data_IF_863421115124
#
_entry.id   IF_863421115124
#
_cell.length_a   1.000
_cell.length_b   1.000
_cell.length_c   1.000
_cell.angle_alpha   90.00
_cell.angle_beta   90.00
_cell.angle_gamma   90.00
#
_symmetry.space_group_name_H-M   'P 1'
#
loop_
_entity.id
_entity.type
_entity.pdbx_description
1 polymer ?
#
# COMPACT_ATOMS: atom_id res chain seq x y z
N UNK A 1 29.33 -5.53 -4.92
CA UNK A 1 29.39 -4.00 -4.47
C UNK A 1 30.42 -3.68 -4.65
N UNK A 2 30.04 -2.56 -5.00
CA UNK A 2 31.77 -1.61 -4.82
C UNK A 2 32.55 -1.23 -3.35
N UNK A 3 33.51 -1.27 -3.23
CA UNK A 3 34.33 -0.24 -2.06
C UNK A 3 34.07 0.85 -2.08
N UNK A 4 33.24 1.45 -1.19
CA UNK A 4 33.18 2.66 -0.92
C UNK A 4 31.25 2.99 -0.18
N UNK A 5 30.69 1.92 -0.57
CA UNK A 5 29.34 2.29 0.18
C UNK A 5 29.15 1.83 1.57
N UNK A 6 29.74 3.18 2.36
CA UNK A 6 29.88 2.75 3.96
C UNK A 6 28.26 2.52 4.28
N UNK A 7 27.89 2.31 5.63
CA UNK A 7 25.98 2.10 5.50
C UNK A 7 25.82 3.89 5.92
N UNK A 8 24.51 3.73 4.76
CA UNK A 8 23.81 5.28 4.58
C UNK A 8 23.49 5.67 5.76
N UNK A 9 23.94 7.10 5.67
CA UNK A 9 23.83 8.37 6.74
C UNK A 9 23.67 8.01 7.88
N UNK A 10 25.21 8.03 8.79
CA UNK A 10 24.66 9.19 10.53
C UNK A 10 23.77 10.14 10.05
N UNK A 11 22.37 9.85 9.95
CA UNK A 11 21.08 10.51 9.82
C UNK A 11 20.97 11.80 11.26
N UNK A 12 21.14 12.45 11.67
CA UNK A 12 21.15 13.88 12.59
C UNK A 12 19.87 12.98 13.56
N UNK A 13 20.48 12.98 14.96
CA UNK A 13 19.17 12.24 16.06
C UNK A 13 18.04 13.06 15.86
N UNK A 14 17.13 11.84 15.98
CA UNK A 14 15.95 11.87 15.69
C UNK A 14 15.28 13.47 16.40
N UNK A 15 15.65 13.59 17.34
CA UNK A 15 15.44 14.66 17.91
C UNK A 15 15.83 16.13 17.41
N UNK A 16 16.68 16.20 16.43
CA UNK A 16 17.56 17.22 16.11
C UNK A 16 16.32 17.48 14.87
N UNK A 17 15.98 16.16 13.83
CA UNK A 17 15.11 17.02 13.33
C UNK A 17 13.61 17.27 13.31
N UNK A 18 13.53 16.74 14.06
CA UNK A 18 11.63 16.72 14.64
C UNK A 18 11.97 18.33 15.49
N UNK A 19 12.97 18.65 16.51
CA UNK A 19 12.75 20.14 16.81
C UNK A 19 13.40 21.17 15.68
N UNK A 20 13.58 20.63 14.44
CA UNK A 20 13.89 21.42 13.45
C UNK A 20 12.27 21.72 12.42
N UNK A 21 11.82 21.09 12.54
CA UNK A 21 10.30 21.01 12.00
C UNK A 21 8.70 21.46 13.04
N UNK A 22 9.50 21.70 13.59
CA UNK A 22 7.99 22.14 14.99
C UNK A 22 7.27 21.44 15.52
N UNK A 23 7.73 19.97 15.16
CA UNK A 23 7.25 18.91 15.21
C UNK A 23 6.88 18.64 16.95
N UNK A 24 5.91 18.34 17.77
CA UNK A 24 5.99 18.19 18.94
C UNK A 24 6.03 16.55 19.55
N UNK A 25 7.43 15.91 19.82
CA UNK A 25 7.77 14.72 20.12
C UNK A 25 7.12 14.78 21.36
N UNK A 26 6.20 13.43 21.03
CA UNK A 26 5.78 13.42 22.17
C UNK A 26 6.92 11.19 22.08
N UNK A 27 6.84 11.05 23.38
CA UNK A 27 7.71 9.86 23.28
C UNK A 27 6.02 9.19 23.56
N UNK A 28 6.98 8.47 22.24
CA UNK A 28 6.28 6.71 21.75
C UNK A 28 6.23 5.80 22.61
N UNK A 29 5.21 5.50 23.67
CA UNK A 29 5.71 4.49 24.52
C UNK A 29 6.14 3.48 23.77
N UNK A 30 6.92 3.04 23.87
CA UNK A 30 7.84 1.45 23.62
C UNK A 30 6.72 0.44 23.42
N UNK A 31 6.29 0.04 22.26
CA UNK A 31 5.08 -1.25 22.05
C UNK A 31 5.77 -1.97 23.24
N UNK A 32 4.91 -2.30 23.90
CA UNK A 32 5.26 -3.89 25.05
C UNK A 32 5.28 -4.98 24.44
N UNK A 33 5.61 -6.10 24.28
CA UNK A 33 5.23 -7.12 23.63
C UNK A 33 4.07 -7.90 24.70
N UNK A 34 3.21 -8.81 24.52
CA UNK A 34 2.39 -9.99 25.78
C UNK A 34 3.05 -10.38 26.62
N UNK A 35 4.64 -10.06 26.50
CA UNK A 35 5.08 -10.17 27.72
C UNK A 35 5.81 -9.23 28.57
N UNK A 36 5.05 -8.09 28.12
CA UNK A 36 5.68 -6.54 29.09
C UNK A 36 7.00 -6.34 28.71
N UNK A 37 7.76 -6.71 27.42
CA UNK A 37 8.89 -6.59 27.11
C UNK A 37 8.87 -5.39 25.91
N UNK A 38 9.95 -4.41 25.95
CA UNK A 38 9.59 -3.16 24.57
C UNK A 38 10.38 -4.31 23.57
N UNK A 39 9.75 -4.01 22.63
CA UNK A 39 8.90 -4.65 21.34
C UNK A 39 10.07 -3.50 20.15
N UNK A 40 11.55 -4.46 20.22
CA UNK A 40 12.42 -3.47 18.82
C UNK A 40 11.95 -3.18 18.14
N UNK A 41 11.68 -1.67 17.76
CA UNK A 41 10.95 -1.22 16.49
C UNK A 41 12.56 -0.81 15.71
N UNK A 42 13.53 -1.53 14.81
CA UNK A 42 14.00 -0.78 13.98
C UNK A 42 14.71 -0.11 13.78
N UNK A 43 13.68 0.89 13.14
CA UNK A 43 13.44 2.31 13.51
C UNK A 43 13.33 3.25 14.00
N UNK A 44 13.65 4.02 14.97
CA UNK A 44 12.65 5.43 16.21
C UNK A 44 12.54 6.08 14.96
N UNK A 45 11.71 7.36 15.54
CA UNK A 45 11.18 8.12 14.62
C UNK A 45 10.33 7.80 12.86
N UNK A 46 10.45 6.99 12.87
CA UNK A 46 10.00 6.09 11.42
C UNK A 46 8.25 5.99 11.81
N UNK A 47 7.07 6.49 10.81
CA UNK A 47 5.74 5.81 11.19
C UNK A 47 5.66 4.22 11.25
N UNK A 48 4.85 3.57 12.36
CA UNK A 48 4.94 2.43 12.28
C UNK A 48 4.01 1.56 10.94
N UNK A 49 4.18 0.54 11.10
CA UNK A 49 3.52 0.14 10.21
C UNK A 49 1.93 -0.19 10.68
N UNK A 50 1.88 -0.26 12.30
CA UNK A 50 0.02 -0.46 12.72
C UNK A 50 -0.08 0.87 12.37
N UNK A 51 0.61 1.92 12.83
CA UNK A 51 0.36 3.24 12.33
C UNK A 51 -0.50 3.91 11.25
N UNK A 52 0.25 3.35 10.30
CA UNK A 52 -0.24 3.36 9.14
C UNK A 52 -1.61 2.73 8.55
N UNK A 53 -2.03 1.25 9.23
CA UNK A 53 -2.84 0.82 8.93
C UNK A 53 -4.36 0.83 9.95
N UNK A 54 -3.90 1.39 10.90
CA UNK A 54 -5.10 2.25 12.30
C UNK A 54 -5.62 3.62 11.16
N UNK A 55 -4.42 4.29 10.27
CA UNK A 55 -5.15 5.35 9.33
C UNK A 55 -5.54 5.39 8.20
N UNK A 56 -5.58 3.72 7.92
CA UNK A 56 -6.33 3.54 6.54
C UNK A 56 -7.90 2.69 6.85
N UNK A 57 -7.79 2.36 7.92
CA UNK A 57 -8.93 1.88 9.34
C UNK A 57 -9.47 2.59 9.40
N UNK A 58 -9.11 3.92 9.94
CA UNK A 58 -10.03 5.11 10.34
C UNK A 58 -10.56 5.91 8.97
N UNK A 59 -9.88 5.80 7.96
CA UNK A 59 -9.93 6.84 6.40
C UNK A 59 -11.75 5.57 6.13
N UNK A 60 -11.61 4.14 6.54
CA UNK A 60 -12.69 3.32 5.58
C UNK A 60 -13.95 3.93 6.76
N UNK A 61 -13.40 3.58 7.65
CA UNK A 61 -14.95 3.82 9.22
C UNK A 61 -15.61 5.42 8.67
N UNK A 62 -14.87 6.48 8.23
CA UNK A 62 -15.36 7.83 7.95
C UNK A 62 -16.16 7.42 6.75
N UNK A 63 -15.56 6.39 5.47
CA UNK A 63 -16.28 6.81 4.17
C UNK A 63 -17.15 5.72 4.83
N UNK A 64 -17.55 5.02 5.14
CA UNK A 64 -18.56 3.42 5.18
C UNK A 64 -19.06 3.32 6.42
N UNK A 65 -19.53 3.77 7.15
CA UNK A 65 -19.92 3.99 8.60
C UNK A 65 -20.81 2.97 8.63
N UNK A 66 -21.67 2.34 7.88
CA UNK A 66 -22.24 1.21 7.87
C UNK A 66 -21.99 -0.24 7.95
N UNK A 67 -20.84 -0.61 6.66
CA UNK A 67 -20.05 -1.39 6.77
C UNK A 67 -19.28 -2.13 7.85
N UNK A 68 -19.68 -2.62 8.60
CA UNK A 68 -19.28 -3.47 9.77
C UNK A 68 -18.67 -4.64 9.79
N UNK A 69 -18.63 -5.13 8.78
CA UNK A 69 -18.05 -6.50 8.37
C UNK A 69 -17.46 -6.78 7.12
N UNK A 70 -17.16 -5.79 6.53
CA UNK A 70 -16.37 -5.62 5.98
C UNK A 70 -14.53 -5.57 5.79
N UNK A 71 -13.75 -6.19 5.23
CA UNK A 71 -12.33 -5.81 5.53
C UNK A 71 -12.09 -4.64 5.54
N UNK A 72 -11.37 -3.72 6.10
CA UNK A 72 -11.02 -2.30 6.00
C UNK A 72 -9.89 -2.26 5.16
N UNK A 73 -9.74 -1.10 4.62
CA UNK A 73 -8.43 -0.76 3.46
C UNK A 73 -6.99 -1.06 3.94
N UNK A 74 -5.99 -1.35 3.49
CA UNK A 74 -4.76 -1.24 4.52
C UNK A 74 -3.43 -0.80 3.07
N UNK A 75 -2.47 -0.33 3.41
CA UNK A 75 -1.29 0.12 2.39
C UNK A 75 -1.10 -0.44 1.01
N UNK A 76 -1.53 -1.95 1.17
CA UNK A 76 -1.43 -2.80 0.19
C UNK A 76 -2.67 -2.24 -1.06
N UNK A 77 -3.89 -2.00 -0.11
CA UNK A 77 -5.09 -1.74 -1.20
C UNK A 77 -5.12 -0.64 -2.12
N UNK A 78 -4.28 0.28 -1.42
CA UNK A 78 -3.73 1.14 -2.25
C UNK A 78 -3.21 1.53 -3.80
N UNK A 79 -2.03 0.03 -3.55
CA UNK A 79 -1.16 -0.29 -4.43
C UNK A 79 -1.73 -1.46 -5.32
N UNK A 80 -2.85 -2.13 -5.16
CA UNK A 80 -4.01 -2.73 -6.18
C UNK A 80 -5.07 -1.56 -6.81
N UNK A 81 -5.11 -0.56 -6.06
CA UNK A 81 -6.10 0.52 -6.86
C UNK A 81 -5.62 1.27 -7.92
N UNK A 82 -3.76 1.56 -7.65
CA UNK A 82 -3.38 2.19 -8.75
C UNK A 82 -3.22 1.08 -9.75
N UNK A 83 -3.16 -0.07 -9.89
CA UNK A 83 -2.69 -1.21 -10.77
C UNK A 83 -4.37 -0.80 -11.83
N UNK A 84 -5.47 -0.61 -10.99
CA UNK A 84 -6.44 -0.88 -11.22
C UNK A 84 -6.93 0.03 -11.89
N UNK A 85 -6.52 1.87 -11.73
CA UNK A 85 -6.46 2.72 -12.19
C UNK A 85 -5.99 2.59 -13.76
N UNK A 86 -4.15 2.18 -13.89
CA UNK A 86 -3.49 2.30 -14.67
C UNK A 86 -4.27 1.47 -15.97
N UNK A 87 -4.79 0.07 -15.15
CA UNK A 87 -5.73 -0.94 -16.46
C UNK A 87 -6.89 0.13 -16.56
N UNK A 88 -7.34 0.49 -16.14
CA UNK A 88 -8.25 1.76 -16.47
C UNK A 88 -8.41 2.90 -17.76
N UNK A 89 -6.83 3.12 -17.78
CA UNK A 89 -6.62 4.20 -18.25
C UNK A 89 -5.82 3.50 -19.68
N UNK A 90 -5.59 2.19 -19.80
CA UNK A 90 -5.61 1.42 -21.08
C UNK A 90 -3.59 0.96 -21.21
N UNK A 91 -3.13 0.93 -19.71
CA UNK A 91 -1.66 0.86 -19.65
C UNK A 91 -1.56 -0.45 -19.91
N UNK A 92 -0.44 -0.85 -20.52
CA UNK A 92 -0.08 -2.48 -20.64
C UNK A 92 -0.07 -3.04 -19.33
N UNK A 93 0.34 -4.48 -19.05
CA UNK A 93 0.72 -5.39 -18.10
C UNK A 93 2.28 -4.97 -17.54
N UNK A 94 3.21 -4.82 -18.81
CA UNK A 94 4.30 -4.54 -18.65
C UNK A 94 4.49 -3.12 -17.73
N UNK A 95 4.29 -2.02 -18.20
CA UNK A 95 4.02 -0.47 -17.72
C UNK A 95 3.68 -0.80 -16.04
N UNK A 96 2.42 -1.86 -16.08
CA UNK A 96 1.89 -1.79 -14.39
C UNK A 96 2.49 -2.00 -13.83
N UNK A 97 3.34 -3.19 -14.40
CA UNK A 97 4.87 -4.58 -13.28
C UNK A 97 5.78 -3.04 -13.05
N UNK A 98 6.03 -2.50 -13.73
CA UNK A 98 7.23 -1.50 -14.02
C UNK A 98 6.68 -0.42 -12.86
N UNK A 99 5.51 0.36 -12.87
CA UNK A 99 4.86 1.35 -11.89
C UNK A 99 4.90 0.97 -10.59
N UNK A 100 4.09 -0.33 -10.71
CA UNK A 100 4.09 -0.96 -9.42
C UNK A 100 4.92 -2.24 -8.50
N UNK A 101 6.87 -1.86 -9.63
CA UNK A 101 7.43 -3.43 -9.35
C UNK A 101 7.21 -4.58 -8.94
N UNK A 102 6.09 -5.11 -9.37
CA UNK A 102 5.85 -6.02 -9.75
C UNK A 102 6.77 -7.18 -10.84
N UNK A 103 7.26 -8.42 -9.92
CA UNK A 103 8.03 -9.00 -10.97
C UNK A 103 6.89 -10.02 -11.58
N UNK A 104 5.97 -10.59 -11.55
CA UNK A 104 5.20 -11.30 -12.12
C UNK A 104 3.80 -10.61 -12.84
N UNK A 105 3.69 -10.63 -13.81
CA UNK A 105 2.26 -10.38 -15.01
C UNK A 105 1.03 -11.16 -14.18
N UNK A 106 1.38 -12.27 -13.37
CA UNK A 106 -0.18 -13.04 -13.03
C UNK A 106 -0.58 -12.88 -11.52
N UNK A 107 0.73 -11.55 -11.26
CA UNK A 107 -0.20 -10.48 -9.89
C UNK A 107 -0.54 -9.82 -10.07
N UNK A 108 -0.39 -8.94 -11.40
CA UNK A 108 -0.89 -8.01 -12.07
C UNK A 108 -2.33 -8.15 -12.14
N UNK A 109 -2.09 -9.23 -12.92
CA UNK A 109 -3.82 -9.97 -13.76
C UNK A 109 -4.42 -10.52 -12.54
N UNK A 110 -3.94 -10.82 -11.67
CA UNK A 110 -4.98 -11.33 -10.55
C UNK A 110 -5.75 -9.73 -9.75
N UNK A 111 -5.58 -8.75 -9.91
CA UNK A 111 -5.58 -7.48 -9.34
C UNK A 111 -6.50 -6.91 -10.48
N UNK A 112 -5.55 -7.02 -11.43
CA UNK A 112 -7.25 -6.17 -12.69
C UNK A 112 -8.38 -6.60 -13.41
N UNK A 113 -8.27 -8.18 -13.24
CA UNK A 113 -9.20 -9.20 -13.59
C UNK A 113 -10.58 -8.71 -13.88
N UNK A 114 -10.87 -8.17 -12.93
CA UNK A 114 -12.80 -7.90 -12.75
C UNK A 114 -12.48 -6.88 -13.68
N UNK A 115 -11.73 -5.89 -14.19
CA UNK A 115 -11.88 -4.93 -15.05
C UNK A 115 -11.69 -5.24 -16.34
N UNK A 116 -10.99 -6.60 -16.56
CA UNK A 116 -11.19 -7.37 -17.72
C UNK A 116 -12.05 -8.43 -18.44
N UNK A 117 -12.93 -9.19 -17.01
CA UNK A 117 -13.81 -9.43 -17.47
C UNK A 117 -15.00 -8.96 -18.45
N UNK A 118 -15.19 -7.72 -18.56
CA UNK A 118 -16.12 -7.33 -19.61
C UNK A 118 -14.95 -7.25 -21.16
N UNK A 119 -14.34 -7.27 -21.41
CA UNK A 119 -13.39 -7.72 -22.44
C UNK A 119 -13.24 -8.89 -23.09
N UNK A 120 -13.61 -10.47 -22.49
CA UNK A 120 -12.98 -11.58 -22.70
C UNK A 120 -13.88 -11.76 -23.71
N UNK A 121 -13.12 -12.65 -24.52
CA UNK A 121 -13.42 -12.93 -25.97
C UNK A 121 -15.07 -13.55 -25.64
N UNK A 122 -15.57 -14.29 -24.57
CA UNK A 122 -16.51 -15.00 -24.68
C UNK A 122 -17.59 -14.04 -24.70
N UNK A 123 -17.77 -12.96 -23.40
CA UNK A 123 -18.38 -12.07 -23.24
C UNK A 123 -18.65 -11.06 -24.51
N UNK A 124 -17.63 -10.67 -25.46
CA UNK A 124 -18.32 -9.93 -26.16
C UNK A 124 -18.47 -10.33 -27.52
N UNK A 125 -18.47 -12.18 -27.50
CA UNK A 125 -19.05 -12.73 -29.01
C UNK A 125 -20.77 -12.81 -28.48
N UNK A 126 -21.27 -13.19 -26.75
CA UNK A 126 -22.42 -12.96 -26.48
C UNK A 126 -23.09 -11.63 -26.81
N UNK A 127 -22.33 -10.81 -26.19
CA UNK A 127 -22.76 -9.09 -26.93
C UNK A 127 -23.32 -8.99 -28.19
N UNK A 128 -22.30 -9.75 -28.78
CA UNK A 128 -22.65 -9.11 -30.62
C UNK A 128 -23.74 -10.11 -31.01
N UNK A 129 -23.81 -11.60 -30.20
CA UNK A 129 -25.15 -12.21 -30.80
C UNK A 129 -26.49 -11.63 -30.13
N UNK A 130 -26.41 -10.82 -29.36
CA UNK A 130 -28.09 -10.56 -28.50
C UNK A 130 -27.94 -9.04 -29.29
N UNK A 131 -27.55 -8.26 -29.98
CA UNK A 131 -27.70 -6.92 -30.87
C UNK A 131 -27.81 -7.21 -32.69
N UNK A 132 -28.40 -8.25 -32.78
CA UNK A 132 -28.46 -9.37 -33.79
C UNK A 132 -30.12 -9.58 -33.53
#
# INVERSE_FOLDING_TARGET
MPPGWGLRSQGNEINTLLRNHNMPYLPTQTPLGENGEPIPVEDEGMLSKNTLLRAFEALWEDLHPQETDIRCWTGHSVRVGGAIELAHAGYTHLQIMEMGNWSNVEMVSRYIRNIEAGKKAMTQFMLGALDE
#
